data_IF_053254296919
#
_entry.id   IF_053254296919
#
_cell.length_a   1.000
_cell.length_b   1.000
_cell.length_c   1.000
_cell.angle_alpha   90.00
_cell.angle_beta   90.00
_cell.angle_gamma   90.00
#
_symmetry.space_group_name_H-M   'P 1'
#
loop_
_entity.id
_entity.type
_entity.pdbx_description
1 polymer ?
#
# COMPACT_ATOMS: atom_id res chain seq x y z
N UNK A 1 17.79 27.25 -30.20
CA UNK A 1 18.91 27.78 -29.97
C UNK A 1 18.54 29.26 -28.92
N UNK A 2 18.87 28.89 -27.52
CA UNK A 2 18.64 30.42 -26.85
C UNK A 2 18.87 31.63 -27.52
N UNK A 3 20.01 31.22 -28.29
CA UNK A 3 20.80 32.30 -28.74
C UNK A 3 21.71 32.07 -29.74
N UNK A 4 21.42 32.88 -30.81
CA UNK A 4 21.83 32.43 -32.31
C UNK A 4 23.25 33.22 -32.51
N UNK A 5 23.82 33.70 -31.80
CA UNK A 5 25.20 33.99 -31.82
C UNK A 5 26.16 33.35 -30.71
N UNK A 6 25.89 32.40 -29.60
CA UNK A 6 26.61 31.19 -29.44
C UNK A 6 26.87 30.58 -30.03
N UNK A 7 27.92 29.63 -30.05
CA UNK A 7 28.56 28.57 -30.77
C UNK A 7 27.95 27.23 -30.09
N UNK A 8 26.89 26.65 -31.14
CA UNK A 8 26.44 25.27 -31.09
C UNK A 8 27.66 24.16 -30.46
N UNK A 9 28.23 24.36 -29.48
CA UNK A 9 29.23 23.52 -28.73
C UNK A 9 28.97 21.78 -29.45
N UNK A 10 27.42 21.23 -28.91
CA UNK A 10 27.06 19.90 -29.08
C UNK A 10 27.18 19.79 -30.58
N UNK A 11 26.71 20.83 -31.38
CA UNK A 11 26.53 20.68 -32.76
C UNK A 11 28.05 20.56 -33.14
N UNK A 12 28.64 21.54 -33.13
CA UNK A 12 30.02 21.70 -34.03
C UNK A 12 31.02 20.32 -33.35
N UNK A 13 30.58 19.66 -32.55
CA UNK A 13 31.42 18.06 -32.31
C UNK A 13 30.95 17.30 -33.16
N UNK A 14 29.22 17.06 -33.25
CA UNK A 14 28.71 16.22 -34.12
C UNK A 14 29.19 16.36 -35.41
N UNK A 15 29.30 17.62 -36.19
CA UNK A 15 29.90 17.61 -37.54
C UNK A 15 31.06 17.76 -37.22
N UNK A 16 31.36 17.89 -36.65
CA UNK A 16 33.30 17.31 -36.62
C UNK A 16 34.14 15.54 -36.46
N UNK A 17 33.17 15.48 -35.76
CA UNK A 17 33.39 13.97 -35.75
C UNK A 17 32.17 12.60 -36.00
N UNK A 18 31.34 13.08 -36.94
CA UNK A 18 30.23 11.90 -37.14
C UNK A 18 30.49 11.31 -37.88
N UNK A 19 31.68 11.12 -39.04
CA UNK A 19 31.58 9.93 -39.78
C UNK A 19 33.16 9.38 -38.88
N UNK A 20 33.59 9.74 -38.16
CA UNK A 20 34.72 8.58 -37.06
C UNK A 20 34.25 7.90 -36.16
N UNK A 21 34.79 6.98 -36.67
CA UNK A 21 34.00 5.59 -35.43
C UNK A 21 34.05 5.71 -34.29
N UNK A 22 35.37 6.36 -33.98
CA UNK A 22 35.76 6.14 -32.41
C UNK A 22 34.72 6.97 -31.62
N UNK A 23 34.09 8.17 -32.23
CA UNK A 23 32.93 9.00 -31.84
C UNK A 23 31.45 8.60 -32.01
N UNK A 24 31.53 7.27 -32.40
CA UNK A 24 29.94 7.53 -32.76
C UNK A 24 28.95 7.71 -31.51
N UNK A 25 29.09 6.80 -30.65
CA UNK A 25 28.33 6.92 -29.46
C UNK A 25 28.26 8.47 -28.73
N UNK A 26 29.43 9.00 -28.66
CA UNK A 26 29.39 10.55 -28.45
C UNK A 26 28.45 11.61 -29.35
N UNK A 27 28.61 11.20 -30.60
CA UNK A 27 27.59 11.98 -31.51
C UNK A 27 26.25 11.95 -31.78
N UNK A 28 25.89 10.28 -30.85
CA UNK A 28 24.20 9.91 -31.19
C UNK A 28 24.32 10.33 -29.90
N UNK A 29 24.62 10.74 -28.32
CA UNK A 29 24.32 11.14 -27.28
C UNK A 29 24.26 12.78 -27.77
N UNK A 30 24.98 13.30 -28.25
CA UNK A 30 25.00 14.97 -28.44
C UNK A 30 24.24 15.63 -28.92
N UNK A 31 23.78 14.51 -30.25
CA UNK A 31 22.65 15.30 -31.58
C UNK A 31 21.44 15.51 -30.79
N UNK A 32 20.56 15.26 -29.50
CA UNK A 32 19.21 15.24 -29.37
C UNK A 32 19.98 16.57 -28.37
N UNK A 33 20.99 17.15 -27.77
CA UNK A 33 21.45 18.29 -27.36
C UNK A 33 21.81 19.36 -28.29
N UNK A 34 22.17 19.06 -29.06
CA UNK A 34 22.51 20.09 -30.84
C UNK A 34 20.85 20.22 -31.10
N UNK A 35 20.28 19.61 -31.41
CA UNK A 35 19.06 20.05 -31.31
C UNK A 35 17.93 20.43 -30.24
N UNK A 36 18.40 20.46 -29.19
CA UNK A 36 17.87 21.30 -28.17
C UNK A 36 17.06 20.55 -27.08
N UNK A 37 17.61 19.41 -27.15
CA UNK A 37 16.75 18.50 -25.34
C UNK A 37 17.80 19.28 -24.59
N UNK A 38 16.85 19.09 -23.16
CA UNK A 38 17.20 19.04 -22.15
C UNK A 38 18.23 17.84 -21.54
N UNK A 39 18.95 18.33 -20.56
CA UNK A 39 20.05 17.32 -20.05
C UNK A 39 19.75 17.16 -18.53
N UNK A 40 19.16 15.79 -18.06
CA UNK A 40 18.94 15.53 -16.52
C UNK A 40 20.50 14.62 -16.19
N UNK A 41 21.31 15.12 -15.25
CA UNK A 41 22.42 14.38 -15.09
C UNK A 41 22.36 13.76 -13.81
N UNK A 42 22.14 12.76 -13.49
CA UNK A 42 22.02 11.84 -12.50
C UNK A 42 23.47 11.35 -11.80
N UNK A 43 23.86 12.26 -10.39
CA UNK A 43 24.92 11.93 -9.79
C UNK A 43 24.65 11.09 -8.68
N UNK A 44 25.48 9.83 -8.13
CA UNK A 44 25.58 9.71 -6.92
C UNK A 44 26.11 10.60 -5.59
N UNK A 45 25.44 11.03 -4.96
CA UNK A 45 25.54 11.51 -3.87
C UNK A 45 26.62 10.91 -2.25
N UNK A 46 26.70 9.78 -2.68
CA UNK A 46 27.37 9.23 -1.22
C UNK A 46 28.63 8.80 -1.66
N UNK A 47 29.04 9.30 -2.74
CA UNK A 47 30.66 9.19 -2.92
C UNK A 47 31.39 10.68 -3.23
N UNK A 48 32.78 11.06 -2.99
CA UNK A 48 33.28 12.25 -3.41
C UNK A 48 33.46 12.54 -4.63
N UNK A 49 32.90 14.04 -5.06
CA UNK A 49 33.21 14.78 -5.99
C UNK A 49 34.93 14.03 -6.59
N UNK A 50 35.26 13.81 -8.26
CA UNK A 50 36.08 14.11 -8.68
C UNK A 50 36.27 14.79 -9.56
N UNK A 51 37.66 15.52 -10.31
CA UNK A 51 37.77 15.94 -11.42
C UNK A 51 37.22 15.84 -12.35
N UNK A 52 36.93 14.50 -13.17
CA UNK A 52 35.79 14.38 -14.38
C UNK A 52 34.92 14.30 -13.94
N UNK A 53 34.42 14.53 -12.84
CA UNK A 53 33.38 15.37 -12.13
C UNK A 53 32.68 16.48 -12.71
N UNK A 54 33.63 17.40 -12.40
CA UNK A 54 33.70 18.78 -12.46
C UNK A 54 33.70 19.14 -13.92
N UNK A 55 34.67 18.61 -14.83
CA UNK A 55 34.81 18.51 -15.80
C UNK A 55 33.63 18.63 -17.06
N UNK A 56 32.88 17.10 -16.63
CA UNK A 56 31.53 16.74 -17.08
C UNK A 56 30.57 17.94 -16.57
N UNK A 57 30.64 18.06 -15.74
CA UNK A 57 29.46 19.59 -15.24
C UNK A 57 29.92 20.84 -15.91
N UNK A 58 31.07 21.31 -16.07
CA UNK A 58 31.30 22.32 -17.40
C UNK A 58 31.11 21.98 -18.14
N UNK A 59 31.28 20.88 -19.36
CA UNK A 59 31.42 20.58 -20.47
C UNK A 59 29.49 20.79 -20.98
N UNK A 60 28.52 20.14 -20.00
CA UNK A 60 27.35 20.18 -19.87
C UNK A 60 26.87 21.52 -19.68
N UNK A 61 27.41 22.66 -18.57
CA UNK A 61 27.36 23.88 -18.67
C UNK A 61 27.24 24.71 -19.84
N UNK A 62 28.54 24.75 -21.11
CA UNK A 62 28.86 25.00 -22.03
C UNK A 62 27.97 24.84 -23.23
N UNK A 63 27.05 23.73 -22.87
CA UNK A 63 25.98 23.38 -24.08
C UNK A 63 25.02 24.38 -24.02
N UNK A 64 24.88 25.13 -23.33
CA UNK A 64 24.08 26.06 -23.11
C UNK A 64 22.74 26.05 -23.10
N UNK A 65 22.04 24.06 -22.66
CA UNK A 65 20.84 23.71 -23.07
C UNK A 65 20.20 23.48 -21.45
N UNK A 66 18.83 23.61 -21.34
CA UNK A 66 18.02 23.66 -20.26
C UNK A 66 18.39 22.41 -19.13
N UNK A 67 18.74 22.44 -17.99
CA UNK A 67 19.66 21.29 -17.51
C UNK A 67 19.55 21.36 -16.00
N UNK A 68 18.57 19.95 -15.82
CA UNK A 68 18.79 19.54 -14.23
C UNK A 68 19.49 18.74 -13.50
N UNK A 69 20.16 18.54 -12.53
CA UNK A 69 20.91 17.25 -11.70
C UNK A 69 19.57 16.76 -10.63
N UNK A 70 20.16 15.56 -10.36
CA UNK A 70 19.40 14.57 -9.35
C UNK A 70 20.16 14.13 -8.98
N UNK A 71 20.70 14.40 -7.47
CA UNK A 71 21.61 14.23 -6.50
C UNK A 71 21.04 12.60 -5.75
N UNK A 72 21.25 11.49 -6.25
CA UNK A 72 20.77 10.32 -6.09
C UNK A 72 21.58 10.11 -4.33
N UNK A 73 21.24 10.00 -3.46
CA UNK A 73 22.10 9.17 -2.14
C UNK A 73 20.98 7.84 -2.30
N UNK A 74 21.95 6.99 -2.02
CA UNK A 74 21.52 5.61 -1.78
C UNK A 74 22.03 5.11 -0.68
N UNK A 75 22.49 5.73 0.12
CA UNK A 75 23.32 5.26 1.32
C UNK A 75 23.07 6.12 2.52
N UNK A 76 22.94 5.81 3.56
CA UNK A 76 23.26 6.49 5.14
C UNK A 76 24.35 7.77 5.32
N UNK A 77 25.19 7.75 4.05
CA UNK A 77 26.28 8.78 3.89
C UNK A 77 25.83 9.82 3.66
N UNK A 78 26.12 10.73 4.59
CA UNK A 78 25.42 12.15 3.90
C UNK A 78 26.70 13.33 3.64
N UNK A 79 27.81 12.66 4.16
CA UNK A 79 28.97 13.78 4.13
C UNK A 79 29.63 14.48 2.72
N UNK A 80 29.20 13.94 1.59
CA UNK A 80 29.47 14.16 0.78
C UNK A 80 28.34 15.12 -0.01
N UNK A 81 26.95 14.94 0.16
CA UNK A 81 25.56 15.53 -0.53
C UNK A 81 26.05 17.42 0.35
N UNK A 82 26.48 18.00 0.40
CA UNK A 82 26.66 19.37 0.76
C UNK A 82 27.49 19.84 -0.15
N UNK A 83 28.85 19.74 -0.62
CA UNK A 83 29.96 19.77 -1.80
C UNK A 83 28.84 19.46 -3.22
N UNK A 84 28.50 18.33 -3.23
CA UNK A 84 27.55 18.08 -4.63
C UNK A 84 26.34 19.05 -4.65
N UNK A 85 25.88 19.25 -3.67
CA UNK A 85 24.47 20.40 -3.55
C UNK A 85 25.52 22.00 -4.55
N UNK A 86 26.34 22.17 -3.79
CA UNK A 86 27.20 23.46 -3.91
C UNK A 86 27.90 23.28 -5.29
N UNK A 87 28.04 22.07 -5.40
CA UNK A 87 28.81 22.03 -7.11
C UNK A 87 27.62 22.40 -8.77
N UNK A 88 26.99 21.39 -8.16
CA UNK A 88 25.57 21.08 -9.03
C UNK A 88 25.16 22.51 -9.14
N UNK A 89 24.86 23.93 -8.16
CA UNK A 89 23.81 24.51 -7.89
C UNK A 89 24.92 25.81 -8.96
N UNK A 90 26.44 25.49 -9.32
CA UNK A 90 26.59 26.25 -9.86
C UNK A 90 26.71 26.34 -11.95
N UNK A 91 26.46 24.96 -12.11
CA UNK A 91 25.88 24.77 -13.25
C UNK A 91 24.80 24.10 -13.91
N UNK A 92 23.69 24.05 -12.79
CA UNK A 92 22.85 23.43 -13.24
C UNK A 92 21.37 24.73 -12.88
N UNK A 93 20.17 24.47 -13.52
CA UNK A 93 18.95 25.30 -13.44
C UNK A 93 18.37 24.96 -12.06
N UNK A 94 18.53 23.34 -12.38
CA UNK A 94 17.87 23.38 -10.89
C UNK A 94 18.67 21.83 -10.53
N UNK A 95 18.58 21.46 -8.84
CA UNK A 95 19.02 20.36 -8.20
C UNK A 95 18.16 19.77 -7.31
N UNK A 96 18.04 18.85 -7.26
CA UNK A 96 16.89 17.71 -7.26
C UNK A 96 17.65 16.55 -5.98
N UNK A 97 17.47 16.45 -4.65
CA UNK A 97 17.47 15.63 -4.23
C UNK A 97 16.94 13.94 -4.48
N UNK A 98 16.90 12.98 -4.75
CA UNK A 98 15.62 12.09 -5.31
C UNK A 98 16.63 10.52 -5.12
N UNK A 99 16.14 9.88 -4.53
CA UNK A 99 16.80 8.60 -4.20
C UNK A 99 15.45 7.64 -5.18
N UNK A 100 16.50 7.03 -6.49
CA UNK A 100 15.72 6.80 -7.33
C UNK A 100 14.92 5.18 -6.52
N UNK A 101 15.80 4.40 -5.64
CA UNK A 101 15.49 3.31 -5.06
C UNK A 101 13.64 3.17 -4.48
N UNK A 102 13.35 4.25 -3.86
CA UNK A 102 12.78 4.77 -2.62
C UNK A 102 11.72 5.79 -2.75
N UNK A 103 11.68 5.88 -4.34
CA UNK A 103 10.87 7.27 -4.70
C UNK A 103 9.96 7.03 -4.75
N UNK A 104 8.95 8.14 -3.84
CA UNK A 104 7.01 7.87 -3.87
C UNK A 104 6.50 8.49 -5.18
N UNK A 105 5.50 8.32 -5.20
CA UNK A 105 4.36 9.09 -6.30
C UNK A 105 5.22 10.42 -6.74
N UNK A 106 4.37 11.52 -5.22
CA UNK A 106 4.94 12.57 -5.32
C UNK A 106 6.02 12.95 -5.08
N UNK A 107 7.05 12.54 -5.27
CA UNK A 107 8.73 13.03 -5.12
C UNK A 107 8.48 12.74 -6.71
N UNK A 108 8.16 11.76 -7.61
CA UNK A 108 8.13 11.68 -8.70
C UNK A 108 6.91 12.77 -9.91
N UNK A 109 6.33 13.46 -8.95
CA UNK A 109 5.13 14.31 -9.72
C UNK A 109 6.20 15.54 -9.28
N UNK A 110 6.53 15.64 -8.34
CA UNK A 110 7.56 16.90 -7.90
C UNK A 110 8.43 17.21 -9.08
N UNK A 111 8.94 15.79 -9.16
CA UNK A 111 10.32 15.98 -10.04
C UNK A 111 9.85 16.64 -11.24
N UNK A 112 9.01 16.13 -11.91
CA UNK A 112 8.08 16.40 -13.16
C UNK A 112 8.16 18.33 -13.20
N UNK A 113 7.03 18.58 -12.11
CA UNK A 113 7.33 20.18 -12.04
C UNK A 113 8.38 20.58 -11.47
N UNK A 114 8.92 20.03 -11.16
CA UNK A 114 10.55 20.86 -11.72
C UNK A 114 11.22 21.01 -13.12
N UNK A 115 11.23 20.19 -13.76
CA UNK A 115 11.54 20.16 -15.29
C UNK A 115 10.54 21.44 -15.59
N UNK A 116 9.12 21.57 -15.50
CA UNK A 116 8.18 22.28 -16.15
C UNK A 116 8.88 23.57 -16.04
N UNK A 117 9.37 23.76 -14.91
CA UNK A 117 10.02 25.50 -14.73
C UNK A 117 11.10 25.45 -14.87
N UNK A 118 11.52 24.66 -15.86
CA UNK A 118 13.31 25.31 -16.62
C UNK A 118 13.09 25.89 -17.69
N UNK A 119 12.45 25.32 -18.66
CA UNK A 119 12.02 25.90 -19.94
C UNK A 119 10.12 26.21 -20.04
N UNK A 120 9.96 27.34 -20.24
CA UNK A 120 8.07 27.32 -21.02
C UNK A 120 8.03 26.72 -21.95
N UNK A 121 9.04 26.58 -22.90
CA UNK A 121 8.86 26.30 -24.36
C UNK A 121 8.08 24.26 -24.27
N UNK A 122 8.20 23.82 -22.92
CA UNK A 122 8.26 22.46 -22.35
C UNK A 122 6.98 22.60 -21.32
N UNK A 123 6.49 23.44 -21.15
CA UNK A 123 5.57 23.70 -19.73
C UNK A 123 4.30 22.62 -20.37
N UNK A 124 3.70 23.03 -21.64
CA UNK A 124 2.27 22.42 -22.41
C UNK A 124 2.42 20.93 -22.38
N UNK A 125 3.92 20.63 -22.54
CA UNK A 125 3.73 18.85 -22.79
C UNK A 125 3.92 18.39 -21.76
N UNK A 126 5.17 18.54 -20.73
CA UNK A 126 4.94 18.17 -19.12
C UNK A 126 3.91 18.53 -18.54
N UNK A 127 2.65 19.45 -18.76
CA UNK A 127 1.63 19.70 -17.94
C UNK A 127 0.33 18.51 -18.38
N UNK A 128 0.74 18.29 -19.71
CA UNK A 128 0.08 17.24 -20.54
C UNK A 128 0.44 15.62 -19.57
N UNK A 129 1.51 15.40 -19.68
CA UNK A 129 2.27 14.74 -19.11
C UNK A 129 2.33 14.64 -17.65
N UNK A 130 2.12 15.13 -16.69
CA UNK A 130 2.12 15.26 -15.28
C UNK A 130 0.38 14.67 -15.10
N UNK A 131 -0.50 15.80 -15.49
CA UNK A 131 -2.23 15.00 -15.55
C UNK A 131 -2.19 13.26 -16.49
N UNK A 132 -1.75 13.09 -17.14
CA UNK A 132 -1.72 11.66 -17.47
C UNK A 132 -1.50 10.84 -16.18
N UNK A 133 -0.33 11.15 -15.67
CA UNK A 133 -0.02 10.23 -14.23
C UNK A 133 -0.98 10.46 -13.70
N UNK A 134 -1.54 11.79 -13.22
CA UNK A 134 -2.28 11.79 -12.09
C UNK A 134 -3.63 11.46 -12.13
N UNK A 135 -4.21 10.87 -13.57
CA UNK A 135 -5.73 10.30 -13.74
C UNK A 135 -5.03 8.91 -13.66
N UNK A 136 -4.18 8.07 -13.82
CA UNK A 136 -3.83 7.19 -13.91
C UNK A 136 -3.43 6.73 -12.34
N UNK A 137 -3.13 7.46 -11.80
CA UNK A 137 -2.96 7.00 -10.40
C UNK A 137 -3.98 6.85 -9.35
N UNK A 138 -4.78 8.30 -9.52
CA UNK A 138 -6.47 8.00 -9.59
C UNK A 138 -7.04 7.12 -9.71
N UNK A 139 -6.76 6.43 -10.97
CA UNK A 139 -7.60 5.23 -11.35
C UNK A 139 -7.08 4.12 -10.85
N UNK A 140 -5.82 3.53 -10.16
CA UNK A 140 -5.07 2.48 -9.61
C UNK A 140 -5.91 2.91 -7.72
N UNK A 141 -5.74 3.83 -7.23
CA UNK A 141 -6.15 4.27 -5.89
C UNK A 141 -8.08 3.51 -6.19
N UNK A 142 -8.98 4.17 -7.33
CA UNK A 142 -9.96 3.46 -7.11
C UNK A 142 -10.13 2.50 -7.39
N UNK A 143 -9.51 1.25 -7.93
CA UNK A 143 -9.52 0.19 -8.23
C UNK A 143 -9.08 -0.90 -6.85
N UNK A 144 -7.55 0.13 -6.08
CA UNK A 144 -7.82 -0.41 -4.86
C UNK A 144 -8.35 -0.36 -3.69
N UNK A 145 -9.50 0.74 -3.83
CA UNK A 145 -10.74 0.63 -3.05
C UNK A 145 -11.67 -0.32 -3.20
N UNK A 146 -11.67 -0.10 -4.46
CA UNK A 146 -12.74 -1.07 -4.90
C UNK A 146 -12.22 -2.99 -4.54
N UNK A 147 -11.10 -3.88 -4.81
CA UNK A 147 -11.08 -4.55 -4.08
C UNK A 147 -10.66 -4.85 -2.58
N UNK A 148 -10.66 -4.03 -2.15
CA UNK A 148 -10.56 -3.66 -0.74
C UNK A 148 -12.08 -3.63 -0.33
N UNK A 149 -13.04 -2.71 -0.85
CA UNK A 149 -14.58 -3.23 -0.43
C UNK A 149 -15.18 -4.33 -0.96
N UNK A 150 -14.37 -5.26 -1.86
CA UNK A 150 -15.04 -6.47 -2.23
C UNK A 150 -14.32 -7.72 -1.23
N UNK A 151 -13.17 -7.29 -0.78
CA UNK A 151 -12.48 -8.48 0.33
C UNK A 151 -13.45 -8.25 1.32
N UNK A 152 -13.89 -7.03 1.75
CA UNK A 152 -14.33 -7.13 3.40
C UNK A 152 -16.22 -7.34 3.06
N UNK A 153 -16.48 -6.82 2.07
CA UNK A 153 -17.66 -8.02 1.86
C UNK A 153 -17.74 -9.35 1.36
N UNK A 154 -16.85 -9.73 0.65
CA UNK A 154 -16.76 -11.13 0.81
C UNK A 154 -16.41 -11.97 2.06
N UNK A 155 -15.28 -11.76 2.86
CA UNK A 155 -15.10 -12.07 3.87
C UNK A 155 -16.04 -11.78 5.03
N UNK A 156 -16.98 -10.36 5.40
CA UNK A 156 -17.98 -10.58 6.05
C UNK A 156 -19.66 -11.16 5.48
N UNK A 157 -19.59 -11.82 4.58
CA UNK A 157 -20.86 -12.89 3.94
C UNK A 157 -20.13 -14.43 4.21
N UNK A 158 -18.94 -14.50 4.17
CA UNK A 158 -18.82 -15.88 4.48
C UNK A 158 -19.00 -17.00 5.32
N UNK A 159 -19.74 -17.72 4.54
CA UNK A 159 -19.86 -19.62 5.24
C UNK A 159 -19.50 -20.67 4.69
N UNK A 160 -19.11 -21.69 5.81
CA UNK A 160 -18.66 -22.89 5.59
C UNK A 160 -19.56 -23.32 6.28
N UNK A 161 -20.08 -24.74 5.52
CA UNK A 161 -21.19 -25.18 5.43
C UNK A 161 -20.61 -26.97 5.52
N UNK A 162 -20.99 -28.07 6.33
CA UNK A 162 -20.70 -29.23 5.93
C UNK A 162 -22.19 -30.03 6.62
N UNK A 163 -22.48 -31.39 5.63
CA UNK A 163 -23.45 -32.20 6.36
C UNK A 163 -23.11 -33.28 6.61
N UNK A 164 -23.46 -33.80 7.47
CA UNK A 164 -22.67 -35.02 8.43
C UNK A 164 -24.28 -35.55 8.84
N UNK A 165 -24.10 -37.14 8.70
CA UNK A 165 -25.28 -37.75 9.32
C UNK A 165 -25.02 -37.75 10.38
N UNK A 166 -26.12 -37.90 11.42
CA UNK A 166 -25.90 -37.99 12.72
C UNK A 166 -24.74 -39.48 13.32
N UNK A 167 -24.95 -40.36 12.75
CA UNK A 167 -24.06 -41.22 13.00
C UNK A 167 -22.99 -41.28 12.24
N UNK A 168 -22.30 -40.28 11.92
CA UNK A 168 -20.79 -40.06 11.39
C UNK A 168 -20.19 -38.87 12.51
N UNK A 169 -21.37 -38.75 13.60
CA UNK A 169 -20.94 -37.88 14.68
C UNK A 169 -21.49 -38.63 16.02
N UNK A 170 -21.27 -39.67 16.28
CA UNK A 170 -22.22 -39.85 17.51
C UNK A 170 -21.61 -39.83 18.54
N UNK A 171 -20.14 -39.18 19.15
CA UNK A 171 -19.64 -38.56 20.32
C UNK A 171 -19.88 -37.46 20.37
N UNK A 172 -19.19 -36.44 21.51
CA UNK A 172 -19.13 -35.40 21.29
C UNK A 172 -17.60 -34.57 20.86
N UNK A 173 -16.80 -35.96 20.78
CA UNK A 173 -15.12 -35.74 20.03
C UNK A 173 -15.21 -35.62 18.62
N UNK A 174 -15.96 -36.55 18.31
CA UNK A 174 -16.72 -36.38 17.13
C UNK A 174 -16.75 -35.45 15.99
N UNK A 175 -17.64 -34.40 17.18
CA UNK A 175 -18.22 -33.06 16.78
C UNK A 175 -17.27 -32.06 16.83
N UNK A 176 -16.69 -32.72 17.91
CA UNK A 176 -15.13 -31.39 18.03
C UNK A 176 -14.27 -31.29 17.02
N UNK A 177 -14.10 -32.46 16.53
CA UNK A 177 -12.76 -32.97 15.48
C UNK A 177 -13.54 -32.19 13.60
N UNK A 178 -14.81 -32.08 13.62
CA UNK A 178 -15.75 -31.74 12.49
C UNK A 178 -15.86 -30.31 12.88
N UNK A 179 -16.00 -29.61 13.64
CA UNK A 179 -16.00 -28.17 14.43
C UNK A 179 -14.42 -27.89 14.08
N UNK A 180 -13.04 -28.20 14.09
CA UNK A 180 -11.76 -27.74 13.84
C UNK A 180 -11.86 -28.24 12.74
N UNK A 181 -12.09 -28.64 11.95
CA UNK A 181 -12.17 -28.91 10.44
C UNK A 181 -12.86 -27.62 9.37
N UNK A 182 -14.05 -27.39 10.09
CA UNK A 182 -14.74 -26.21 9.62
C UNK A 182 -14.42 -24.84 9.77
N UNK A 183 -13.25 -24.48 11.18
CA UNK A 183 -12.95 -23.51 11.76
C UNK A 183 -11.41 -23.33 10.53
N UNK A 184 -10.57 -24.40 10.57
CA UNK A 184 -9.51 -24.36 9.71
C UNK A 184 -9.90 -24.26 8.09
N UNK A 185 -11.23 -24.97 7.79
CA UNK A 185 -11.55 -24.43 6.45
C UNK A 185 -11.98 -23.42 5.95
N UNK A 186 -12.31 -22.56 6.87
CA UNK A 186 -13.26 -21.07 6.86
C UNK A 186 -12.20 -20.31 7.06
N UNK A 187 -11.17 -20.01 8.26
CA UNK A 187 -9.71 -19.48 8.38
C UNK A 187 -9.12 -19.81 6.84
N UNK A 188 -9.10 -20.90 6.19
CA UNK A 188 -8.14 -20.77 4.72
C UNK A 188 -9.17 -19.87 4.07
N UNK A 189 -10.05 -20.18 3.59
CA UNK A 189 -10.87 -19.34 2.87
C UNK A 189 -10.70 -18.30 3.06
N UNK A 190 -10.40 -17.34 4.15
CA UNK A 190 -10.37 -16.10 4.34
C UNK A 190 -8.90 -15.49 3.98
N UNK A 191 -8.10 -16.18 3.90
CA UNK A 191 -6.55 -16.68 3.62
C UNK A 191 -6.17 -16.16 2.26
N UNK A 192 -7.57 -17.25 1.48
CA UNK A 192 -7.37 -16.99 -0.27
C UNK A 192 -8.06 -15.82 -0.35
N UNK A 193 -8.42 -15.12 0.33
CA UNK A 193 -9.84 -13.89 -0.24
C UNK A 193 -8.26 -12.53 -0.19
N UNK A 194 -7.71 -13.26 1.13
CA UNK A 194 -7.03 -12.23 1.39
C UNK A 194 -5.34 -12.17 0.25
N UNK A 195 -5.20 -13.10 0.12
CA UNK A 195 -4.00 -13.00 -0.86
C UNK A 195 -4.69 -12.86 -2.10
N UNK A 196 -5.81 -13.30 -2.51
CA UNK A 196 -5.77 -12.96 -4.07
C UNK A 196 -6.33 -11.50 -4.18
N UNK A 197 -6.86 -10.99 -3.21
CA UNK A 197 -7.02 -9.20 -2.79
C UNK A 197 -5.53 -8.59 -3.44
N UNK A 198 -4.17 -9.29 -2.25
CA UNK A 198 -3.21 -8.63 -2.35
C UNK A 198 -2.52 -8.85 -3.91
N UNK A 199 -3.28 -9.93 -4.35
CA UNK A 199 -2.47 -10.37 -5.88
C UNK A 199 -3.43 -8.95 -7.01
N UNK A 200 -4.42 -8.75 -6.43
CA UNK A 200 -5.28 -7.46 -7.27
C UNK A 200 -4.55 -6.49 -7.11
N UNK A 201 -3.91 -5.84 -5.77
CA UNK A 201 -3.65 -4.79 -5.49
C UNK A 201 -2.64 -4.32 -6.39
N UNK A 202 -1.16 -5.85 -6.28
CA UNK A 202 0.06 -5.74 -6.70
C UNK A 202 -0.06 -5.70 -8.25
N UNK A 203 -1.32 -5.87 -9.21
CA UNK A 203 -1.57 -6.13 -10.47
C UNK A 203 -1.89 -4.37 -10.85
N UNK A 204 -2.35 -4.10 -10.13
CA UNK A 204 -2.85 -2.14 -9.78
C UNK A 204 -1.52 -1.28 -10.40
N UNK A 205 -0.87 -1.62 -9.71
CA UNK A 205 0.51 -1.08 -9.53
C UNK A 205 1.78 -1.75 -10.20
N UNK A 206 1.30 -2.71 -10.94
CA UNK A 206 2.42 -3.48 -11.81
C UNK A 206 3.55 -4.36 -11.82
N UNK A 207 3.41 -4.55 -10.39
CA UNK A 207 4.96 -5.31 -9.63
C UNK A 207 4.41 -6.77 -10.07
N UNK A 208 5.47 -6.77 -11.22
CA UNK A 208 6.32 -8.54 -11.29
C UNK A 208 7.42 -9.15 -10.54
N UNK A 209 7.98 -8.13 -9.79
CA UNK A 209 8.87 -8.97 -9.13
C UNK A 209 8.92 -8.17 -7.51
N UNK A 210 8.25 -8.73 -6.47
CA UNK A 210 7.78 -8.66 -5.57
C UNK A 210 8.17 -9.57 -4.08
N UNK A 211 9.47 -8.74 -3.62
CA UNK A 211 9.39 -9.16 -2.42
C UNK A 211 10.10 -8.52 -0.55
N UNK A 212 8.96 -7.77 -1.19
CA UNK A 212 9.07 -6.69 0.46
C UNK A 212 9.53 -7.60 1.87
N UNK A 213 10.24 -6.85 2.23
CA UNK A 213 11.24 -7.60 3.68
C UNK A 213 10.25 -7.50 4.92
N UNK A 214 10.40 -8.49 5.83
CA UNK A 214 9.42 -8.75 6.80
C UNK A 214 8.73 -7.72 7.68
N UNK A 215 7.26 -8.24 7.83
CA UNK A 215 6.50 -7.34 8.28
C UNK A 215 5.19 -8.06 9.45
N UNK A 216 4.46 -7.03 9.70
CA UNK A 216 2.96 -7.72 9.91
C UNK A 216 2.22 -8.55 8.56
N UNK A 217 3.11 -7.76 7.85
CA UNK A 217 2.19 -8.64 6.44
C UNK A 217 2.53 -9.78 6.00
N UNK A 218 3.57 -10.33 7.03
CA UNK A 218 4.20 -11.37 6.71
C UNK A 218 3.44 -12.57 7.88
N UNK A 219 2.74 -11.83 8.73
CA UNK A 219 2.17 -13.17 9.47
C UNK A 219 0.77 -13.08 9.40
N UNK A 220 0.57 -14.40 10.25
CA UNK A 220 -0.64 -15.21 9.50
C UNK A 220 -1.97 -13.78 10.35
N UNK A 221 -2.96 -14.05 9.28
CA UNK A 221 -3.92 -13.19 9.62
C UNK A 221 -4.84 -13.42 10.94
N UNK A 222 -4.86 -14.68 11.43
CA UNK A 222 -5.10 -14.87 12.56
C UNK A 222 -3.93 -14.82 13.88
N UNK A 223 -3.19 -14.31 13.63
CA UNK A 223 -1.77 -14.66 14.56
C UNK A 223 -2.06 -13.11 15.79
N UNK A 224 -1.10 -13.35 17.17
CA UNK A 224 -1.73 -12.72 18.14
C UNK A 224 -1.32 -11.14 17.31
N UNK A 225 -0.03 -11.53 17.19
CA UNK A 225 0.81 -10.09 16.53
C UNK A 225 0.26 -9.11 16.03
N UNK A 226 -0.54 -9.92 14.92
CA UNK A 226 -1.55 -9.48 13.69
C UNK A 226 -2.67 -8.56 14.52
N UNK A 227 -3.43 -8.88 15.38
CA UNK A 227 -4.46 -8.74 16.07
C UNK A 227 -4.07 -7.65 16.81
N UNK A 228 -3.37 -7.91 18.16
CA UNK A 228 -2.44 -6.69 18.59
C UNK A 228 -2.35 -5.29 18.26
N UNK A 229 -1.35 -5.50 16.83
CA UNK A 229 -1.09 -4.14 16.21
C UNK A 229 -2.02 -3.78 15.43
N UNK A 230 -3.09 -4.62 14.66
CA UNK A 230 -3.82 -3.80 14.28
C UNK A 230 -5.39 -3.81 14.46
N UNK A 231 -6.30 -2.87 13.76
CA UNK A 231 -7.53 -2.98 14.00
C UNK A 231 -7.81 -1.46 14.87
N UNK A 232 -8.84 -1.59 15.70
CA UNK A 232 -9.34 -0.50 16.55
C UNK A 232 -8.52 -0.86 18.22
N UNK A 233 -8.38 -0.46 18.74
CA UNK A 233 -8.30 -0.45 20.46
C UNK A 233 -10.04 -0.80 20.98
N UNK A 234 -9.48 -1.14 21.72
CA UNK A 234 -11.11 -1.76 22.52
C UNK A 234 -12.07 -0.42 22.74
N UNK A 235 -11.60 0.49 23.33
CA UNK A 235 -12.08 2.05 23.82
C UNK A 235 -13.01 2.16 22.86
N UNK A 236 -12.07 2.45 21.29
CA UNK A 236 -12.70 2.60 19.85
C UNK A 236 -14.11 1.92 19.47
N UNK A 237 -13.66 0.28 19.48
CA UNK A 237 -14.68 -0.75 19.27
C UNK A 237 -15.48 -0.12 20.35
N UNK A 238 -15.40 -0.22 21.47
CA UNK A 238 -16.34 0.16 22.15
C UNK A 238 -17.91 1.19 21.05
N UNK A 239 -16.88 2.59 21.28
CA UNK A 239 -17.92 3.67 20.80
C UNK A 239 -18.41 3.59 19.58
N UNK A 240 -17.53 2.92 18.46
CA UNK A 240 -18.29 2.87 17.26
C UNK A 240 -19.15 1.51 17.14
N UNK A 241 -18.81 0.29 17.93
CA UNK A 241 -20.16 -1.00 17.84
C UNK A 241 -21.48 -0.16 18.58
N UNK A 242 -20.93 0.84 19.89
CA UNK A 242 -22.48 1.50 20.26
C UNK A 242 -23.35 2.22 18.68
N UNK A 243 -22.80 3.15 17.83
CA UNK A 243 -23.28 3.84 17.26
C UNK A 243 -23.85 2.79 16.27
N UNK A 244 -23.45 1.39 16.05
CA UNK A 244 -23.40 0.87 14.98
C UNK A 244 -25.41 -0.29 15.23
N UNK A 245 -24.47 -0.39 16.55
CA UNK A 245 -26.40 -1.17 17.42
C UNK A 245 -27.48 -0.46 17.17
N UNK A 246 -27.33 1.49 17.43
CA UNK A 246 -28.32 1.98 17.64
C UNK A 246 -28.94 2.46 16.00
N UNK A 247 -28.25 2.73 14.91
CA UNK A 247 -28.38 2.84 13.78
C UNK A 247 -29.41 1.47 12.58
N UNK A 248 -28.94 0.62 13.21
CA UNK A 248 -29.24 -0.66 12.27
C UNK A 248 -30.51 -1.22 12.64
N UNK A 249 -31.55 -0.72 13.84
CA UNK A 249 -32.76 -0.85 14.30
C UNK A 249 -33.04 -2.26 14.50
N UNK A 250 -32.25 -2.79 15.63
CA UNK A 250 -32.53 -4.30 16.46
C UNK A 250 -30.84 -4.32 17.35
N UNK A 251 -31.31 -5.23 18.21
CA UNK A 251 -30.28 -4.75 19.17
C UNK A 251 -29.33 -5.63 19.14
N UNK A 252 -27.89 -5.38 18.78
CA UNK A 252 -26.71 -6.03 18.64
C UNK A 252 -25.73 -5.90 20.42
N UNK A 253 -26.19 -7.11 20.39
CA UNK A 253 -25.61 -7.45 21.76
C UNK A 253 -24.06 -7.31 21.68
N UNK A 254 -23.40 -5.94 21.74
CA UNK A 254 -22.37 -5.96 22.65
C UNK A 254 -22.09 -6.37 24.04
N UNK A 255 -21.88 -7.80 23.83
CA UNK A 255 -20.99 -8.40 24.82
C UNK A 255 -20.30 -7.31 26.09
N UNK A 256 -20.98 -7.12 27.12
CA UNK A 256 -20.79 -6.72 28.44
C UNK A 256 -21.61 -7.88 28.89
N UNK A 257 -20.60 -8.07 30.06
CA UNK A 257 -21.39 -9.26 30.22
C UNK A 257 -22.69 -9.16 30.80
N UNK A 258 -23.51 -10.87 30.77
CA UNK A 258 -24.57 -10.99 31.57
C UNK A 258 -26.09 -10.41 31.03
N UNK A 259 -27.18 -11.45 30.83
CA UNK A 259 -28.75 -10.78 30.82
C UNK A 259 -29.22 -10.55 29.33
N UNK A 260 -29.31 -11.04 28.47
CA UNK A 260 -30.17 -11.23 27.35
C UNK A 260 -31.48 -12.07 27.92
N UNK A 261 -32.21 -11.93 28.49
CA UNK A 261 -33.65 -12.36 28.72
C UNK A 261 -34.31 -12.71 27.58
N UNK A 262 -34.71 -14.24 27.24
CA UNK A 262 -35.77 -14.86 27.29
C UNK A 262 -36.39 -14.95 25.95
N UNK A 263 -35.78 -15.67 25.01
CA UNK A 263 -36.78 -16.69 24.41
C UNK A 263 -35.60 -18.09 23.88
N UNK A 264 -35.99 -19.10 23.95
CA UNK A 264 -34.57 -20.47 23.57
C UNK A 264 -34.26 -20.70 22.54
N UNK A 265 -32.99 -21.02 22.20
CA UNK A 265 -32.00 -22.03 21.73
C UNK A 265 -30.53 -22.27 22.60
N UNK A 266 -30.89 -22.86 23.23
CA UNK A 266 -29.78 -23.65 24.01
C UNK A 266 -28.80 -24.26 23.25
N UNK A 267 -28.01 -23.53 22.27
CA UNK A 267 -27.19 -24.96 21.65
C UNK A 267 -26.08 -25.19 21.96
N UNK A 268 -25.59 -25.71 22.53
CA UNK A 268 -24.48 -26.38 23.51
C UNK A 268 -23.26 -25.23 22.60
N UNK A 269 -22.93 -24.51 24.35
CA UNK A 269 -20.82 -24.40 23.87
C UNK A 269 -19.95 -25.08 24.78
N UNK A 270 -19.45 -25.77 23.21
CA UNK A 270 -18.55 -26.74 23.22
C UNK A 270 -17.01 -25.71 23.13
N UNK A 271 -16.82 -25.43 24.86
CA UNK A 271 -15.27 -25.20 24.66
C UNK A 271 -14.72 -26.46 24.32
N UNK A 272 -13.97 -26.35 23.14
CA UNK A 272 -12.44 -27.01 23.44
C UNK A 272 -10.97 -26.43 22.52
N UNK A 273 -9.95 -26.76 23.04
CA UNK A 273 -8.95 -25.92 22.79
C UNK A 273 -8.22 -26.10 21.32
N UNK A 274 -7.97 -25.04 21.00
CA UNK A 274 -7.09 -24.28 19.95
C UNK A 274 -6.83 -23.17 19.78
N UNK A 275 -6.64 -22.12 20.19
CA UNK A 275 -6.36 -20.55 20.15
C UNK A 275 -5.45 -20.37 18.74
N UNK A 276 -5.99 -20.18 18.23
CA UNK A 276 -4.99 -19.06 17.25
C UNK A 276 -6.08 -17.15 17.93
N UNK A 277 -5.31 -16.60 18.06
CA UNK A 277 -5.49 -15.28 18.73
C UNK A 277 -7.09 -14.56 18.35
N UNK A 278 -7.49 -14.72 17.15
CA UNK A 278 -8.87 -14.77 17.28
C UNK A 278 -10.33 -15.75 17.97
N UNK A 279 -9.15 -16.65 18.56
CA UNK A 279 -9.88 -17.78 19.09
C UNK A 279 -11.19 -18.81 18.61
N UNK A 280 -11.39 -19.83 18.86
CA UNK A 280 -12.20 -20.40 18.64
C UNK A 280 -14.35 -20.09 18.64
N UNK A 281 -14.70 -19.16 19.55
CA UNK A 281 -15.32 -18.90 19.80
C UNK A 281 -15.60 -17.12 19.33
N UNK A 282 -14.77 -16.35 19.38
CA UNK A 282 -14.11 -14.76 18.67
C UNK A 282 -14.33 -15.02 17.39
N UNK A 283 -14.12 -15.45 16.12
CA UNK A 283 -14.30 -15.25 14.78
C UNK A 283 -15.61 -15.46 14.58
N UNK A 284 -15.98 -16.47 14.45
CA UNK A 284 -17.14 -17.03 13.97
C UNK A 284 -17.95 -17.78 14.82
N UNK A 285 -19.91 -18.15 15.35
CA UNK A 285 -20.34 -18.98 15.46
C UNK A 285 -20.26 -20.37 14.73
N UNK A 286 -20.82 -21.46 15.38
CA UNK A 286 -20.96 -22.37 14.70
C UNK A 286 -22.60 -22.56 14.77
N UNK A 287 -23.26 -23.05 14.11
CA UNK A 287 -24.48 -23.38 14.17
C UNK A 287 -25.03 -24.63 13.20
N UNK A 288 -25.78 -25.54 14.47
CA UNK A 288 -25.82 -27.06 14.03
C UNK A 288 -27.27 -26.78 14.16
N UNK A 289 -28.49 -27.04 12.54
CA UNK A 289 -29.20 -27.43 12.18
C UNK A 289 -29.56 -28.97 12.04
N UNK A 290 -30.40 -29.66 12.85
CA UNK A 290 -31.12 -31.10 12.55
C UNK A 290 -32.01 -31.27 11.25
N UNK A 291 -32.08 -32.18 10.57
CA UNK A 291 -33.05 -32.12 10.20
C UNK A 291 -33.15 -33.75 9.59
N UNK A 292 -33.98 -34.87 9.46
CA UNK A 292 -34.27 -36.02 9.18
C UNK A 292 -32.86 -37.00 9.34
N UNK A 293 -32.47 -36.85 10.32
CA UNK A 293 -30.92 -37.99 10.65
C UNK A 293 -29.75 -37.19 10.33
N UNK A 294 -30.08 -36.06 9.83
CA UNK A 294 -28.84 -34.97 8.80
C UNK A 294 -28.55 -33.61 10.35
N UNK A 295 -27.43 -33.33 10.08
CA UNK A 295 -26.85 -32.61 11.04
C UNK A 295 -26.37 -31.99 10.37
N UNK A 296 -26.65 -30.34 9.63
CA UNK A 296 -25.49 -29.21 9.22
C UNK A 296 -25.32 -28.62 10.04
N UNK A 297 -23.74 -28.46 10.05
CA UNK A 297 -22.84 -27.50 10.79
C UNK A 297 -22.36 -26.86 9.76
N UNK A 298 -22.79 -25.17 10.45
CA UNK A 298 -22.29 -24.27 9.24
C UNK A 298 -21.36 -23.21 10.59
N UNK A 299 -20.54 -22.79 9.78
CA UNK A 299 -19.48 -21.41 10.25
C UNK A 299 -19.57 -20.68 9.56
N UNK A 300 -19.63 -19.20 10.10
CA UNK A 300 -20.03 -17.61 9.38
C UNK A 300 -20.87 -17.41 9.17
N UNK A 301 -21.26 -15.74 9.12
CA UNK A 301 -20.09 -14.87 8.78
C UNK A 301 -19.48 -14.21 10.12
N UNK A 302 -18.47 -13.94 9.72
CA UNK A 302 -17.77 -13.22 10.63
C UNK A 302 -17.97 -12.79 12.27
N UNK A 303 -18.45 -12.55 13.15
CA UNK A 303 -18.91 -11.92 14.16
C UNK A 303 -18.06 -10.89 15.02
N UNK A 304 -16.70 -11.39 14.99
CA UNK A 304 -15.98 -10.21 15.37
C UNK A 304 -15.56 -9.11 15.20
N UNK A 305 -16.03 -8.22 15.66
CA UNK A 305 -16.35 -6.40 15.62
C UNK A 305 -15.26 -6.11 15.29
N UNK A 306 -13.55 -6.59 16.13
CA UNK A 306 -12.75 -5.83 15.72
C UNK A 306 -11.51 -6.41 14.05
N UNK A 307 -12.23 -8.06 14.03
CA UNK A 307 -11.75 -8.48 12.40
C UNK A 307 -12.11 -7.81 11.26
N UNK A 308 -13.24 -6.83 10.59
CA UNK A 308 -13.07 -6.31 9.77
C UNK A 308 -12.05 -4.63 9.83
N UNK A 309 -12.21 -4.18 10.71
CA UNK A 309 -10.97 -3.50 10.98
C UNK A 309 -9.06 -3.75 10.95
N UNK A 310 -8.95 -4.94 11.21
CA UNK A 310 -7.67 -5.44 11.13
C UNK A 310 -7.71 -6.27 9.38
N UNK A 311 -8.33 -6.13 8.93
CA UNK A 311 -8.52 -6.67 7.86
C UNK A 311 -8.39 -5.78 6.59
N UNK A 312 -8.86 -4.04 6.77
CA UNK A 312 -9.30 -3.47 6.13
C UNK A 312 -7.51 -2.62 6.43
N UNK A 313 -6.96 -2.60 7.64
CA UNK A 313 -5.29 -2.23 7.83
C UNK A 313 -4.50 -3.06 7.66
N UNK A 314 -4.92 -4.25 7.02
CA UNK A 314 -3.61 -5.24 6.68
C UNK A 314 -4.10 -4.46 4.85
N UNK A 315 -5.29 -4.03 4.50
CA UNK A 315 -5.23 -4.52 3.23
C UNK A 315 -4.62 -2.78 3.09
N UNK A 316 -4.51 -1.61 3.77
CA UNK A 316 -4.18 -0.46 3.57
C UNK A 316 -3.01 -0.81 3.89
N UNK A 317 -2.37 -1.36 4.73
CA UNK A 317 -0.65 -1.41 4.83
C UNK A 317 -0.12 -2.15 3.39
N UNK A 318 -0.82 -3.10 3.02
CA UNK A 318 -0.01 -3.74 1.71
C UNK A 318 -0.32 -2.80 0.22
N UNK A 319 -1.44 -1.86 0.20
CA UNK A 319 -1.42 -0.91 -0.38
C UNK A 319 -0.54 0.47 -0.62
N UNK A 320 -0.34 0.61 0.96
CA UNK A 320 0.90 1.65 1.32
C UNK A 320 2.39 0.95 0.82
N UNK A 321 2.61 0.15 1.04
CA UNK A 321 3.84 -0.75 0.62
C UNK A 321 3.70 -0.87 -1.15
N UNK A 322 3.12 -1.58 -1.65
CA UNK A 322 2.53 -1.73 -3.23
C UNK A 322 2.92 -0.22 -3.56
N UNK A 323 2.57 1.08 -3.43
CA UNK A 323 2.50 1.96 -4.35
C UNK A 323 3.89 2.98 -3.82
N UNK A 324 4.64 2.47 -2.61
CA UNK A 324 6.04 2.68 -2.59
C UNK A 324 7.21 2.16 -2.74
N UNK A 325 6.51 0.96 -3.70
CA UNK A 325 7.78 0.19 -3.96
C UNK A 325 8.69 0.69 -5.56
N UNK A 326 9.85 0.72 -5.31
CA UNK A 326 10.19 0.97 -6.82
C UNK A 326 10.76 -0.07 -7.77
N UNK A 327 11.02 -0.14 -8.78
CA UNK A 327 11.32 -0.89 -9.66
C UNK A 327 11.95 -1.43 -10.04
N UNK A 328 13.56 -0.25 -9.29
CA UNK A 328 14.79 -0.46 -9.15
C UNK A 328 15.37 -1.00 -7.76
N UNK A 329 14.26 -1.30 -7.19
CA UNK A 329 14.80 -1.66 -5.68
C UNK A 329 15.03 -3.68 -5.83
N UNK A 330 16.23 -3.80 -5.61
CA UNK A 330 16.57 -4.56 -5.64
C UNK A 330 17.25 -5.23 -4.42
N UNK A 331 16.34 -6.97 -3.63
CA UNK A 331 17.04 -7.35 -2.80
C UNK A 331 18.67 -7.36 -2.56
N UNK A 332 19.92 -7.69 -3.12
CA UNK A 332 21.05 -6.70 -3.03
C UNK A 332 21.15 -5.29 -2.38
N UNK A 333 20.18 -5.06 -2.39
CA UNK A 333 20.34 -3.33 -2.06
C UNK A 333 19.97 -3.24 -0.44
N UNK A 334 18.34 -4.33 -0.45
CA UNK A 334 18.21 -4.66 1.02
C UNK A 334 19.35 -5.26 2.00
N UNK A 335 19.77 -5.72 1.77
CA UNK A 335 20.90 -6.39 2.60
C UNK A 335 22.46 -5.79 2.65
N UNK A 336 22.45 -4.30 1.84
CA UNK A 336 23.62 -3.76 1.96
C UNK A 336 23.39 -2.96 3.49
N UNK A 337 24.90 -2.99 3.95
CA UNK A 337 25.15 -2.44 5.82
C UNK A 337 24.73 -0.86 5.78
N UNK A 338 25.31 -0.26 4.20
CA UNK A 338 24.74 1.35 4.95
C UNK A 338 23.89 1.72 3.79
N UNK A 339 22.69 0.64 3.58
CA UNK A 339 21.40 1.71 2.81
C UNK A 339 21.09 2.65 3.19
N UNK A 340 20.13 3.27 2.63
CA UNK A 340 19.36 4.63 2.95
C UNK A 340 18.32 4.08 3.85
N UNK A 341 18.06 4.66 5.09
CA UNK A 341 17.13 4.02 6.23
C UNK A 341 15.90 4.38 5.81
N UNK A 342 14.84 3.42 5.98
CA UNK A 342 13.42 3.54 5.86
C UNK A 342 12.83 4.59 6.77
N UNK A 343 12.05 5.31 6.22
CA UNK A 343 11.56 6.58 6.88
C UNK A 343 10.94 6.34 7.88
N UNK A 344 11.18 6.89 9.28
CA UNK A 344 11.11 5.83 10.68
C UNK A 344 9.62 6.27 10.71
N UNK A 345 8.51 5.62 11.36
CA UNK A 345 6.85 5.64 11.30
C UNK A 345 6.86 6.36 12.68
N UNK A 346 6.15 7.07 12.18
CA UNK A 346 5.68 8.11 13.34
C UNK A 346 4.17 7.46 14.11
N UNK A 347 4.00 6.89 13.78
CA UNK A 347 3.14 6.12 14.85
C UNK A 347 3.13 4.06 14.75
N UNK A 348 2.92 3.55 15.16
CA UNK A 348 2.74 2.26 15.85
C UNK A 348 1.60 1.30 16.13
N UNK A 349 0.30 2.17 15.04
CA UNK A 349 -0.80 1.54 15.23
C UNK A 349 -1.43 1.42 13.82
N UNK A 350 -2.48 0.48 13.56
CA UNK A 350 -2.96 0.71 12.40
C UNK A 350 -3.76 1.63 11.62
N UNK A 351 -4.24 1.77 10.65
CA UNK A 351 -5.18 3.12 9.63
C UNK A 351 -6.26 2.92 10.49
N UNK A 352 -7.15 2.62 10.43
CA UNK A 352 -8.78 2.55 11.26
C UNK A 352 -8.37 3.41 12.42
N UNK A 353 -7.31 2.90 13.46
CA UNK A 353 -7.00 3.36 14.65
C UNK A 353 -7.11 5.28 14.65
N UNK A 354 -6.05 5.89 13.66
CA UNK A 354 -6.13 7.34 12.92
C UNK A 354 -7.11 7.59 12.48
N UNK A 355 -8.31 7.36 12.28
CA UNK A 355 -9.36 7.79 11.71
C UNK A 355 -10.03 8.27 12.35
N UNK A 356 -11.00 9.68 12.31
CA UNK A 356 -11.82 10.71 12.65
C UNK A 356 -12.82 9.49 13.48
N UNK A 357 -13.57 9.84 14.80
CA UNK A 357 -14.59 8.64 15.20
C UNK A 357 -15.64 8.69 14.72
N UNK A 358 -16.06 9.70 13.97
CA UNK A 358 -17.19 9.47 12.83
C UNK A 358 -17.27 8.36 11.73
N UNK A 359 -15.80 8.54 11.12
CA UNK A 359 -15.15 7.76 9.99
C UNK A 359 -15.18 6.03 10.64
N UNK A 360 -14.62 5.99 11.62
CA UNK A 360 -14.78 4.76 12.56
C UNK A 360 -16.31 4.55 12.71
N UNK A 361 -17.18 5.05 13.16
CA UNK A 361 -18.67 4.60 13.02
C UNK A 361 -19.33 4.38 11.46
N UNK A 362 -19.09 5.08 10.82
CA UNK A 362 -19.44 4.44 9.43
C UNK A 362 -19.44 3.49 8.65
N UNK A 363 -17.69 2.98 9.10
CA UNK A 363 -17.30 1.76 8.53
C UNK A 363 -17.54 0.62 9.60
N UNK A 364 -17.62 0.71 10.55
CA UNK A 364 -18.48 0.03 11.84
C UNK A 364 -20.18 -0.53 11.12
N UNK A 365 -20.70 0.97 11.12
CA UNK A 365 -21.90 0.57 10.31
C UNK A 365 -21.88 -0.31 8.95
N UNK A 366 -21.56 0.40 8.26
CA UNK A 366 -20.67 -0.70 7.11
C UNK A 366 -21.01 -2.02 7.08
N UNK A 367 -20.18 -2.53 7.81
CA UNK A 367 -19.51 -4.13 8.17
C UNK A 367 -20.68 -4.50 8.80
N UNK A 368 -20.97 -3.85 9.29
CA UNK A 368 -22.81 -4.60 10.06
C UNK A 368 -23.50 -4.74 8.90
N UNK A 369 -23.88 -4.18 8.28
CA UNK A 369 -24.42 -3.86 7.02
C UNK A 369 -23.92 -5.09 5.53
N UNK A 370 -22.72 -5.45 5.80
CA UNK A 370 -22.20 -6.36 4.67
C UNK A 370 -22.36 -7.48 5.24
N UNK A 371 -22.44 -7.49 6.56
CA UNK A 371 -22.65 -9.36 7.52
C UNK A 371 -23.85 -9.49 6.80
N UNK A 372 -25.02 -8.32 6.89
CA UNK A 372 -26.34 -9.34 6.62
C UNK A 372 -26.29 -9.21 4.92
N UNK A 373 -25.29 -9.04 4.03
CA UNK A 373 -25.51 -9.26 3.01
C UNK A 373 -26.58 -8.22 1.79
N UNK A 374 -26.65 -7.29 2.72
CA UNK A 374 -27.19 -6.16 1.93
C UNK A 374 -26.81 -5.13 1.73
N UNK A 375 -26.66 -4.59 0.06
CA UNK A 375 -26.05 -3.49 -0.16
C UNK A 375 -26.48 -1.97 0.94
N UNK A 376 -25.36 -1.62 1.13
CA UNK A 376 -25.37 -0.17 2.20
C UNK A 376 -25.54 1.16 1.37
N UNK A 377 -26.32 1.98 2.31
CA UNK A 377 -25.95 3.05 1.86
C UNK A 377 -24.82 4.38 1.96
N UNK A 378 -24.27 3.44 2.91
CA UNK A 378 -22.87 3.72 3.56
C UNK A 378 -21.16 3.33 2.61
N UNK A 379 -21.80 2.74 1.36
CA UNK A 379 -20.61 2.28 0.69
C UNK A 379 -19.91 3.66 0.06
N UNK A 380 -20.65 4.33 -0.93
CA UNK A 380 -19.95 5.89 -0.91
C UNK A 380 -19.19 6.60 -0.25
N UNK A 381 -19.79 6.10 0.91
CA UNK A 381 -18.79 7.21 2.45
C UNK A 381 -17.77 6.56 2.47
N UNK A 382 -18.16 5.20 3.06
CA UNK A 382 -16.86 4.37 2.91
C UNK A 382 -15.90 4.41 1.57
N UNK A 383 -16.05 4.29 0.56
CA UNK A 383 -15.41 4.92 -0.41
C UNK A 383 -14.27 5.89 -0.36
N UNK A 384 -14.91 7.17 0.05
CA UNK A 384 -14.23 8.32 -0.03
C UNK A 384 -13.55 8.14 1.23
N UNK A 385 -13.82 7.62 2.32
CA UNK A 385 -12.90 7.04 3.51
C UNK A 385 -11.24 6.41 3.14
N UNK A 386 -11.61 5.52 2.67
CA UNK A 386 -10.53 4.83 2.40
C UNK A 386 -9.68 5.26 0.82
N UNK A 387 -10.44 5.95 -0.14
CA UNK A 387 -9.81 6.72 -1.20
C UNK A 387 -8.88 7.77 -0.51
N UNK A 388 -9.25 8.41 0.60
CA UNK A 388 -8.60 9.95 1.33
C UNK A 388 -7.34 9.04 2.05
N UNK A 389 -7.93 7.99 2.40
CA UNK A 389 -6.32 7.24 3.19
C UNK A 389 -5.39 6.79 2.30
N UNK A 390 -5.79 6.06 1.45
CA UNK A 390 -4.79 6.08 0.01
C UNK A 390 -4.35 7.37 -0.76
N UNK A 391 -5.36 8.14 -0.74
CA UNK A 391 -4.23 9.24 -1.49
C UNK A 391 -3.45 9.95 -0.71
N UNK A 392 -3.59 10.18 0.57
CA UNK A 392 -2.73 10.36 2.01
C UNK A 392 -1.47 9.80 1.73
N UNK A 393 -1.76 8.47 1.48
CA UNK A 393 -0.24 7.53 1.46
C UNK A 393 0.34 7.53 0.06
N UNK A 394 -0.33 8.26 -1.11
CA UNK A 394 0.15 8.37 -1.81
C UNK A 394 1.13 9.88 -1.98
N UNK A 395 1.05 10.71 -1.10
CA UNK A 395 1.09 12.21 -0.97
C UNK A 395 1.85 12.46 0.29
N UNK A 396 2.57 11.03 0.90
CA UNK A 396 3.36 10.83 1.41
C UNK A 396 2.83 12.16 3.32
N UNK A 397 1.48 12.38 3.19
CA UNK A 397 0.66 12.74 4.37
C UNK A 397 0.29 12.25 4.86
N UNK A 398 -0.06 10.84 4.74
CA UNK A 398 -0.03 10.03 5.62
C UNK A 398 1.05 9.13 5.91
N UNK A 399 1.97 8.75 7.15
CA UNK A 399 2.83 7.61 7.25
C UNK A 399 2.93 6.31 6.57
N UNK A 400 3.42 5.83 5.81
CA UNK A 400 3.52 4.78 5.16
C UNK A 400 3.30 3.21 6.10
N UNK A 401 4.09 4.02 7.69
CA UNK A 401 4.20 2.48 8.45
C UNK A 401 5.34 1.52 8.19
N UNK A 402 6.52 1.67 7.49
CA UNK A 402 6.72 0.68 6.90
C UNK A 402 7.82 -0.47 7.50
N UNK A 403 7.94 -0.01 9.23
CA UNK A 403 7.93 -0.85 9.99
C UNK A 403 7.25 -1.98 10.73
N UNK A 404 5.56 -1.83 10.56
CA UNK A 404 4.84 -2.56 10.64
C UNK A 404 4.49 -3.48 10.16
#
# INVERSE_FOLDING_TARGET
QAHPQLPNLAGAFVAAHEHQPLFAHDCDLLRPVAEGAGIILVVDGSKRIKEKDRVEMELLRLTARPRMAILNNQTNVDRHMGPWRDALNMAFNAVREFNAHRATYDERIRLLGALKTIDQRWEARLDATIRSFERDWSRRIDQCVESILTLLKKALTLKVERLVRVEEAPSQDDLEAIQATLLETFQERLRRLEAQTQGEIRGHFRHNVWNPPGSVLSKDLFSEEVQQTLGLSRSQLALAGAAAGAAAGGVIDLGVGGLSFGTGVLLGAITGGVLGAFGREGLAKIDIERRLGLQRLSMGPVHNPKFPFVLLDRSLLYCARAMNWSHGRQAADEAAPNRAPEREPKRRAGFAESLPASEQKTLARFFVAARKGKESSLEPECREILAEVLHGLSTSTIDARSDL
#
